data_IF_031971291365
#
_entry.id   IF_031971291365
#
_cell.length_a   1.000
_cell.length_b   1.000
_cell.length_c   1.000
_cell.angle_alpha   90.00
_cell.angle_beta   90.00
_cell.angle_gamma   90.00
#
_symmetry.space_group_name_H-M   'P 1'
#
loop_
_entity.id
_entity.type
_entity.pdbx_description
1 polymer ?
#
# COMPACT_ATOMS: atom_id res chain seq x y z
N UNK A 1 10.16 13.42 13.31
CA UNK A 1 10.25 13.14 15.19
C UNK A 1 11.89 11.90 15.00
N UNK A 2 12.14 11.48 16.19
CA UNK A 2 12.98 11.10 17.20
C UNK A 2 13.22 9.93 16.10
N UNK A 3 11.89 9.21 16.09
CA UNK A 3 11.58 8.29 15.75
C UNK A 3 11.65 7.65 14.17
N UNK A 4 11.33 8.79 13.35
CA UNK A 4 11.22 8.98 11.72
C UNK A 4 12.56 8.97 11.57
N UNK A 5 13.61 10.03 12.50
CA UNK A 5 14.73 10.37 11.61
C UNK A 5 15.69 8.79 11.84
N UNK A 6 15.48 7.77 13.15
CA UNK A 6 15.86 6.53 12.98
C UNK A 6 15.57 5.75 12.21
N UNK A 7 14.00 5.67 11.66
CA UNK A 7 13.83 4.56 10.77
C UNK A 7 14.44 4.95 8.98
N UNK A 8 14.57 6.38 8.82
CA UNK A 8 15.24 7.04 7.56
C UNK A 8 16.92 6.73 8.12
N UNK A 9 17.00 6.93 9.06
CA UNK A 9 19.19 6.06 8.87
C UNK A 9 19.03 4.73 9.33
N UNK A 10 18.27 4.43 9.68
CA UNK A 10 18.14 2.68 9.56
C UNK A 10 18.13 1.94 7.63
N UNK A 11 17.26 3.31 7.28
CA UNK A 11 17.20 2.97 5.67
C UNK A 11 18.30 3.22 4.72
N UNK A 12 19.47 4.05 5.31
CA UNK A 12 20.58 4.40 4.68
C UNK A 12 21.67 3.35 4.88
N UNK A 13 21.49 2.27 5.82
CA UNK A 13 22.40 1.96 6.75
C UNK A 13 22.62 0.37 5.69
N UNK A 14 22.05 0.24 4.10
CA UNK A 14 22.55 -1.13 3.45
C UNK A 14 22.29 -1.31 1.99
N UNK A 15 22.45 -1.58 0.70
CA UNK A 15 22.17 -1.77 -0.42
C UNK A 15 20.56 -1.94 -0.67
N UNK A 16 19.61 -1.68 0.60
CA UNK A 16 18.24 -1.92 0.40
C UNK A 16 17.46 -0.98 1.41
N UNK A 17 18.05 0.03 1.80
CA UNK A 17 17.42 0.93 3.27
C UNK A 17 16.40 1.86 2.80
N UNK A 18 16.62 2.19 1.48
CA UNK A 18 15.88 3.26 0.62
C UNK A 18 13.78 2.60 0.65
N UNK A 19 14.30 1.20 0.46
CA UNK A 19 12.63 0.43 0.15
C UNK A 19 11.68 0.66 1.05
N UNK A 20 11.88 1.01 2.40
CA UNK A 20 10.79 0.93 3.40
C UNK A 20 10.77 2.43 3.16
N UNK A 21 10.96 3.40 3.18
CA UNK A 21 10.56 4.64 3.40
C UNK A 21 10.07 5.63 2.09
N UNK A 22 8.89 6.35 2.39
CA UNK A 22 8.27 6.95 0.85
C UNK A 22 8.44 8.54 2.18
N UNK A 23 9.09 9.06 0.92
CA UNK A 23 8.99 11.11 1.57
C UNK A 23 7.62 11.49 2.19
N UNK A 24 7.72 11.61 3.40
CA UNK A 24 6.51 12.74 3.64
C UNK A 24 5.27 13.61 3.12
N UNK A 25 6.26 14.99 2.09
CA UNK A 25 5.69 15.67 1.24
C UNK A 25 4.66 14.38 0.26
N UNK A 26 5.16 13.30 -0.65
CA UNK A 26 4.70 12.53 -1.54
C UNK A 26 3.59 11.87 -1.20
N UNK A 27 3.66 11.37 0.36
CA UNK A 27 2.91 10.79 0.75
C UNK A 27 1.54 11.24 1.15
N UNK A 28 1.57 12.94 1.91
CA UNK A 28 0.55 13.82 1.86
C UNK A 28 -0.52 14.06 0.70
N UNK A 29 0.70 14.47 -0.26
CA UNK A 29 0.13 14.61 -1.31
C UNK A 29 -0.97 13.76 -2.44
N UNK A 30 -0.54 12.62 -2.43
CA UNK A 30 -1.12 11.57 -2.70
C UNK A 30 -2.39 11.25 -2.20
N UNK A 31 -2.40 11.13 -0.98
CA UNK A 31 -3.36 10.63 0.10
C UNK A 31 -4.48 12.24 0.12
N UNK A 32 -4.01 13.30 0.20
CA UNK A 32 -4.77 14.46 0.03
C UNK A 32 -5.64 14.30 -2.04
N UNK A 33 -4.94 13.52 -2.33
CA UNK A 33 -5.92 13.78 -4.24
C UNK A 33 -6.82 12.79 -4.02
N UNK A 34 -6.07 11.30 -3.50
CA UNK A 34 -7.28 10.57 -3.56
C UNK A 34 -8.26 10.51 -3.06
N UNK A 35 -8.14 11.29 -1.97
CA UNK A 35 -8.85 12.11 -0.54
C UNK A 35 -10.02 10.81 0.06
N UNK A 36 -9.45 9.43 0.83
CA UNK A 36 -10.19 8.95 1.45
C UNK A 36 -11.21 9.43 1.80
N UNK A 37 -12.66 8.98 2.24
CA UNK A 37 -13.68 9.57 3.48
C UNK A 37 -14.31 8.41 4.69
N UNK A 38 -14.69 8.81 5.68
CA UNK A 38 -15.00 8.15 6.85
C UNK A 38 -16.08 6.86 6.04
N UNK A 39 -15.88 5.85 6.12
CA UNK A 39 -17.07 4.83 5.84
C UNK A 39 -16.07 3.97 4.72
N UNK A 40 -15.14 4.54 4.21
CA UNK A 40 -14.04 3.82 2.78
C UNK A 40 -13.19 2.75 3.45
N UNK A 41 -12.70 1.84 2.74
CA UNK A 41 -11.65 1.14 3.32
C UNK A 41 -10.30 1.20 2.69
N UNK A 42 -9.53 1.38 3.40
CA UNK A 42 -7.96 1.94 2.64
C UNK A 42 -7.28 0.53 3.04
N UNK A 43 -6.56 0.19 1.76
CA UNK A 43 -5.91 -1.13 1.66
C UNK A 43 -4.03 -0.07 0.85
N UNK A 44 -3.11 -0.78 1.73
CA UNK A 44 -1.80 -1.26 1.28
C UNK A 44 -1.08 -2.13 1.33
N UNK A 45 -0.77 -2.64 0.44
CA UNK A 45 -0.06 -4.39 -0.74
C UNK A 45 1.46 -4.41 -0.24
N UNK A 46 2.14 -3.13 0.28
CA UNK A 46 3.47 -2.99 0.15
C UNK A 46 3.42 -2.15 1.24
N UNK A 47 3.11 -2.11 2.61
CA UNK A 47 3.00 -1.45 4.14
C UNK A 47 4.34 -1.09 3.89
N UNK A 48 5.13 -1.54 4.28
CA UNK A 48 6.84 -1.17 4.25
C UNK A 48 6.80 -0.45 6.23
N UNK A 49 6.99 0.79 6.72
CA UNK A 49 6.98 1.69 7.46
C UNK A 49 4.79 2.35 7.91
N UNK A 50 4.59 1.64 7.06
CA UNK A 50 3.29 2.03 7.31
C UNK A 50 2.88 3.53 7.31
N UNK A 51 4.06 4.26 6.49
CA UNK A 51 3.57 6.17 5.69
C UNK A 51 2.35 6.22 5.37
N UNK A 52 1.44 5.25 4.55
CA UNK A 52 0.04 5.55 3.56
C UNK A 52 -0.61 5.60 4.83
N UNK A 53 -0.81 4.24 5.53
CA UNK A 53 -2.02 4.03 6.09
C UNK A 53 -1.86 5.11 7.93
N UNK A 54 -0.65 5.32 8.40
CA UNK A 54 -0.48 6.44 8.98
C UNK A 54 -1.25 7.69 8.67
N UNK A 55 -0.85 8.06 7.21
CA UNK A 55 -1.30 9.75 7.10
C UNK A 55 -2.96 9.65 6.65
N UNK A 56 -3.09 8.17 5.77
CA UNK A 56 -4.58 8.22 5.54
C UNK A 56 -5.71 8.53 6.89
N UNK A 57 -5.24 7.86 8.10
CA UNK A 57 -5.62 7.66 9.53
C UNK A 57 -5.66 9.38 9.95
N UNK A 58 -4.77 9.96 9.56
CA UNK A 58 -4.33 11.50 10.11
C UNK A 58 -5.41 12.24 9.14
N UNK A 59 -6.24 12.06 7.69
CA UNK A 59 -6.35 12.55 6.78
C UNK A 59 -8.11 12.63 7.47
N UNK A 60 -8.22 10.83 7.77
CA UNK A 60 -9.51 11.06 8.17
C UNK A 60 -10.43 11.46 9.46
N UNK A 61 -9.62 11.46 10.52
CA UNK A 61 -9.48 11.60 11.89
C UNK A 61 -9.90 12.98 11.83
N UNK A 62 -8.74 13.85 10.85
CA UNK A 62 -9.08 15.39 10.66
C UNK A 62 -9.96 16.17 9.84
N UNK A 63 -10.70 15.03 8.93
CA UNK A 63 -11.81 15.81 7.86
C UNK A 63 -12.87 16.13 8.84
N UNK A 64 -13.25 15.66 9.71
CA UNK A 64 -14.53 16.57 10.54
C UNK A 64 -14.44 15.66 12.12
N UNK A 65 -15.40 16.50 12.90
CA UNK A 65 -15.35 15.68 14.38
C UNK A 65 -16.39 14.58 13.46
N UNK A 66 -15.66 13.56 14.80
CA UNK A 66 -16.10 11.82 14.34
C UNK A 66 -17.16 11.36 15.64
N UNK A 67 -18.59 11.17 14.90
CA UNK A 67 -19.23 10.08 16.35
C UNK A 67 -18.16 9.19 16.59
N UNK A 68 -18.77 8.41 17.75
CA UNK A 68 -17.68 7.44 18.66
C UNK A 68 -18.08 5.95 17.57
N UNK A 69 -19.26 5.55 17.18
CA UNK A 69 -19.04 4.73 15.50
C UNK A 69 -18.25 5.17 14.75
N UNK A 70 -18.18 6.55 14.21
CA UNK A 70 -17.65 6.14 13.09
C UNK A 70 -15.83 6.42 13.06
N UNK A 71 -15.72 6.70 14.70
CA UNK A 71 -14.37 6.63 15.22
C UNK A 71 -13.66 4.85 15.87
N UNK A 72 -14.91 4.44 16.23
CA UNK A 72 -14.50 2.57 16.22
C UNK A 72 -14.65 2.28 14.72
N UNK A 73 -15.19 2.50 13.85
CA UNK A 73 -15.17 2.31 12.35
C UNK A 73 -13.94 2.49 12.04
N UNK A 74 -13.17 3.87 12.07
CA UNK A 74 -11.95 3.96 11.43
C UNK A 74 -10.97 3.22 12.44
N UNK A 75 -10.82 3.35 13.29
CA UNK A 75 -10.06 2.28 14.29
C UNK A 75 -9.84 0.36 13.81
N UNK A 76 -10.88 0.10 13.86
CA UNK A 76 -11.13 -1.37 13.68
C UNK A 76 -11.40 -1.52 11.95
N UNK A 77 -11.67 -0.92 11.00
CA UNK A 77 -12.31 -1.58 9.88
C UNK A 77 -12.23 -0.62 8.91
N UNK A 78 -11.06 0.17 9.06
CA UNK A 78 -10.54 1.04 7.98
C UNK A 78 -9.44 0.45 7.02
N UNK A 79 -8.42 0.71 7.91
CA UNK A 79 -6.94 0.43 7.57
C UNK A 79 -6.75 -0.75 7.12
N UNK A 80 -6.12 -1.30 6.30
CA UNK A 80 -5.93 -2.89 6.21
C UNK A 80 -4.51 -2.69 5.11
N UNK A 81 -3.59 -3.57 5.38
CA UNK A 81 -2.29 -4.28 4.71
C UNK A 81 -1.77 -5.29 4.83
N UNK A 82 -0.82 -5.61 3.95
CA UNK A 82 0.30 -6.88 3.93
C UNK A 82 1.44 -6.52 3.78
N UNK A 83 2.45 -7.08 4.55
CA UNK A 83 4.04 -6.92 4.60
C UNK A 83 4.63 -8.32 4.78
N UNK A 84 5.76 -8.36 3.95
CA UNK A 84 6.10 -9.88 3.39
C UNK A 84 7.60 -9.78 4.53
N UNK A 85 8.12 -8.58 4.66
CA UNK A 85 9.26 -8.46 5.20
C UNK A 85 9.28 -8.11 6.68
N UNK A 86 9.64 -9.13 7.64
CA UNK A 86 9.28 -8.90 9.01
C UNK A 86 10.34 -8.12 9.69
N UNK A 87 11.05 -7.26 9.72
CA UNK A 87 11.25 -5.66 10.19
C UNK A 87 10.27 -4.84 9.80
N UNK A 88 10.05 -4.69 8.77
CA UNK A 88 9.37 -4.09 8.00
C UNK A 88 8.04 -4.05 8.60
N UNK A 89 7.26 -5.20 8.58
CA UNK A 89 6.01 -5.28 9.50
C UNK A 89 6.21 -5.09 10.51
N UNK A 90 6.89 -5.64 11.77
CA UNK A 90 6.90 -4.42 13.36
C UNK A 90 7.59 -3.11 12.99
N UNK A 91 8.32 -2.58 12.56
CA UNK A 91 8.15 -1.07 12.01
C UNK A 91 7.15 -0.37 11.80
N UNK A 92 6.25 -1.13 10.68
CA UNK A 92 4.21 -0.18 10.13
C UNK A 92 3.93 -0.65 11.39
N UNK A 93 3.56 -1.96 12.06
CA UNK A 93 3.06 -2.08 13.52
C UNK A 93 2.87 -1.18 14.37
N UNK A 94 4.19 -0.77 14.71
CA UNK A 94 4.88 0.62 15.81
C UNK A 94 4.23 1.55 15.34
N UNK A 95 4.96 1.93 13.81
CA UNK A 95 4.10 3.30 13.77
C UNK A 95 2.70 3.64 13.42
N UNK A 96 1.99 2.60 13.15
CA UNK A 96 0.34 2.87 13.24
C UNK A 96 0.00 3.11 15.00
N UNK A 97 0.70 2.28 15.83
CA UNK A 97 0.30 2.33 17.19
C UNK A 97 1.02 3.82 17.56
N UNK A 98 2.00 4.30 17.38
CA UNK A 98 2.38 5.80 17.64
C UNK A 98 1.60 6.58 17.34
N UNK A 99 0.77 6.89 16.17
CA UNK A 99 -0.29 7.48 15.53
C UNK A 99 -0.99 7.37 16.09
N UNK A 100 -1.19 6.77 16.81
CA UNK A 100 -3.10 6.44 17.73
C UNK A 100 -3.76 5.11 16.88
N UNK A 101 -3.66 4.68 15.80
CA UNK A 101 -4.15 3.24 15.57
C UNK A 101 -3.88 2.05 16.82
N UNK A 102 -4.93 1.63 17.57
CA UNK A 102 -5.15 0.50 18.82
C UNK A 102 -5.05 -0.62 18.38
N UNK A 103 -5.19 -1.25 17.05
CA UNK A 103 -5.53 -2.24 16.63
C UNK A 103 -4.87 -2.58 14.87
N UNK A 104 -3.70 -2.23 14.26
CA UNK A 104 -3.17 -1.87 13.16
C UNK A 104 -3.72 -3.71 12.51
N UNK A 105 -4.35 -3.52 11.16
CA UNK A 105 -4.89 -4.71 10.65
C UNK A 105 -3.53 -5.14 9.01
N UNK A 106 -2.65 -5.00 9.83
CA UNK A 106 -1.65 -5.40 8.67
C UNK A 106 -1.29 -7.46 9.28
N UNK A 107 -1.10 -7.75 8.20
CA UNK A 107 -1.17 -8.94 7.52
C UNK A 107 0.43 -9.52 7.10
N UNK A 108 1.49 -10.03 7.94
CA UNK A 108 2.84 -10.90 7.66
C UNK A 108 2.57 -11.47 6.64
N UNK A 109 2.55 -11.38 5.27
CA UNK A 109 2.42 -12.35 4.58
C UNK A 109 3.13 -11.35 2.79
N UNK A 110 3.50 -12.42 1.90
CA UNK A 110 3.59 -11.89 0.59
C UNK A 110 2.38 -11.96 -0.01
N UNK A 111 2.06 -10.54 -0.36
CA UNK A 111 1.10 -10.25 -1.26
C UNK A 111 0.90 -10.43 -2.53
N UNK A 112 2.15 -11.39 -3.35
CA UNK A 112 2.22 -11.84 -4.72
C UNK A 112 1.97 -13.35 -4.23
N UNK A 113 1.73 -13.98 -3.52
CA UNK A 113 1.97 -14.79 -2.97
C UNK A 113 0.44 -15.60 -3.49
N UNK A 114 -0.52 -14.95 -3.45
CA UNK A 114 -1.97 -15.00 -3.40
C UNK A 114 -2.14 -15.26 -5.11
N UNK A 115 -2.95 -16.23 -5.36
CA UNK A 115 -3.22 -15.93 -6.78
C UNK A 115 -4.74 -15.08 -7.10
N UNK A 116 -4.52 -13.76 -7.67
CA UNK A 116 -5.65 -12.68 -7.71
C UNK A 116 -7.11 -12.72 -8.40
N UNK A 117 -7.06 -14.39 -9.04
CA UNK A 117 -8.67 -14.97 -9.13
C UNK A 117 -8.99 -15.10 -8.16
N UNK A 118 -8.43 -15.54 -6.89
CA UNK A 118 -9.27 -15.67 -5.70
C UNK A 118 -9.74 -14.67 -4.89
N UNK A 119 -9.28 -13.28 -5.33
CA UNK A 119 -9.87 -12.13 -4.91
C UNK A 119 -11.27 -11.79 -4.69
N UNK A 120 -12.27 -11.89 -3.96
CA UNK A 120 -13.85 -12.13 -4.54
C UNK A 120 -14.12 -10.30 -3.75
N UNK A 121 -15.18 -10.34 -4.55
CA UNK A 121 -15.85 -8.85 -3.91
C UNK A 121 -15.95 -8.14 -2.60
N UNK A 122 -16.05 -9.52 -1.53
CA UNK A 122 -16.12 -8.94 -0.46
C UNK A 122 -14.67 -8.59 0.30
N UNK A 123 -13.75 -9.15 -0.42
CA UNK A 123 -12.62 -8.55 0.03
C UNK A 123 -11.68 -7.31 -0.54
N UNK A 124 -12.27 -6.73 -1.65
CA UNK A 124 -12.43 -5.57 -2.07
C UNK A 124 -12.25 -4.37 -1.18
N UNK A 125 -11.25 -3.12 -1.62
CA UNK A 125 -11.21 -1.84 -0.84
C UNK A 125 -11.89 -0.47 -1.90
N UNK A 126 -12.18 0.40 -1.07
CA UNK A 126 -12.77 1.51 -2.00
C UNK A 126 -11.20 2.36 -2.06
N UNK A 127 -10.29 2.07 -1.56
CA UNK A 127 -8.62 2.90 -1.91
C UNK A 127 -7.94 2.32 -1.83
N UNK A 128 -7.20 2.41 -2.30
CA UNK A 128 -5.34 1.43 -2.64
C UNK A 128 -4.67 2.80 -2.48
N UNK A 129 -3.82 2.88 -1.80
CA UNK A 129 -2.59 3.67 -1.34
C UNK A 129 -0.98 2.79 -0.72
N UNK A 130 -0.16 3.05 -1.88
CA UNK A 130 0.90 2.21 -1.99
C UNK A 130 2.01 2.79 -2.72
N UNK A 131 3.44 1.77 -2.44
CA UNK A 131 4.38 2.41 -2.56
C UNK A 131 5.40 1.18 -2.74
N UNK A 132 5.11 -0.08 -3.77
CA UNK A 132 5.26 -1.22 -3.80
C UNK A 132 7.26 -0.96 -4.20
N UNK A 133 7.72 -2.65 -3.89
CA UNK A 133 9.45 -2.08 -4.61
C UNK A 133 9.65 -2.13 -6.14
N UNK A 134 10.69 -1.02 -6.40
CA UNK A 134 11.12 -1.03 -7.72
C UNK A 134 12.18 -1.93 -7.97
N UNK A 135 12.48 -2.30 -9.18
CA UNK A 135 12.91 -3.08 -9.99
C UNK A 135 13.60 -4.49 -9.32
N UNK A 136 12.46 -5.12 -8.19
CA UNK A 136 12.50 -6.57 -8.36
C UNK A 136 11.92 -7.22 -9.50
N UNK A 137 12.76 -8.70 -9.56
CA UNK A 137 12.50 -9.61 -9.97
C UNK A 137 11.86 -10.40 -9.10
N UNK A 138 9.86 -11.01 -9.72
CA UNK A 138 9.88 -12.28 -8.80
C UNK A 138 9.96 -13.34 -9.60
N UNK A 139 10.10 -14.91 -8.82
CA UNK A 139 9.91 -16.23 -9.32
C UNK A 139 8.90 -15.94 -10.53
N UNK A 140 8.81 -17.50 -11.25
CA UNK A 140 7.73 -17.60 -12.44
C UNK A 140 6.96 -18.14 -11.71
N UNK A 141 6.46 -19.35 -10.34
CA UNK A 141 6.06 -19.19 -9.47
C UNK A 141 4.85 -18.27 -9.38
N UNK A 142 5.93 -17.53 -8.24
CA UNK A 142 4.47 -15.92 -7.86
C UNK A 142 4.34 -15.37 -9.44
N UNK A 143 4.85 -15.39 -10.69
CA UNK A 143 4.03 -14.64 -11.83
C UNK A 143 2.87 -14.95 -12.69
N UNK A 144 2.80 -16.34 -12.01
CA UNK A 144 1.69 -17.60 -12.62
C UNK A 144 0.11 -16.98 -12.06
N UNK A 145 0.74 -16.35 -11.00
CA UNK A 145 -0.69 -15.88 -9.90
C UNK A 145 -1.39 -14.52 -10.69
N UNK A 146 -0.61 -14.21 -11.77
CA UNK A 146 -1.34 -12.99 -12.63
C UNK A 146 -1.41 -13.40 -14.30
N UNK A 147 -2.27 -12.09 -14.52
CA UNK A 147 -3.10 -12.50 -15.94
C UNK A 147 -1.94 -11.91 -17.14
N UNK A 148 -1.49 -10.49 -16.59
CA UNK A 148 -0.38 -10.26 -17.42
C UNK A 148 1.07 -11.16 -16.98
N UNK A 149 2.03 -11.65 -18.10
CA UNK A 149 3.10 -12.12 -17.36
C UNK A 149 4.14 -11.69 -17.33
N UNK A 150 4.94 -11.43 -15.96
CA UNK A 150 6.08 -10.12 -15.97
C UNK A 150 6.73 -10.61 -15.05
N UNK A 151 8.17 -10.65 -14.77
CA UNK A 151 8.87 -10.68 -13.74
C UNK A 151 8.95 -9.35 -12.82
N UNK A 152 8.77 -7.94 -13.92
CA UNK A 152 8.65 -6.84 -12.95
C UNK A 152 7.89 -6.39 -11.35
N UNK A 153 8.42 -6.66 -10.65
CA UNK A 153 7.59 -6.76 -9.17
C UNK A 153 6.52 -5.72 -9.17
N UNK A 154 7.29 -4.53 -9.85
CA UNK A 154 6.17 -3.16 -9.33
C UNK A 154 4.94 -3.28 -10.30
N UNK A 155 5.17 -4.66 -11.30
CA UNK A 155 4.05 -4.64 -12.60
C UNK A 155 2.67 -5.80 -11.70
N UNK A 156 2.99 -6.60 -11.30
CA UNK A 156 2.54 -7.38 -10.28
C UNK A 156 1.71 -7.06 -9.36
N UNK A 157 2.31 -6.09 -8.30
CA UNK A 157 1.63 -5.35 -7.60
C UNK A 157 0.52 -4.32 -8.55
N UNK A 158 0.62 -3.69 -9.33
CA UNK A 158 -0.14 -2.81 -9.99
C UNK A 158 -1.32 -3.93 -10.46
N UNK A 159 -1.45 -5.03 -11.02
CA UNK A 159 -2.77 -6.06 -11.26
C UNK A 159 -3.33 -6.32 -9.83
N UNK A 160 -2.37 -6.37 -8.57
CA UNK A 160 -2.84 -6.70 -7.51
C UNK A 160 -4.18 -5.80 -7.02
N UNK A 161 -2.96 -4.53 -6.98
CA UNK A 161 -3.98 -3.26 -6.50
C UNK A 161 -4.70 -3.46 -7.73
N UNK A 162 -5.45 -2.84 -8.44
CA UNK A 162 -6.64 -2.69 -9.67
C UNK A 162 -7.50 -4.08 -9.36
N UNK A 163 -7.18 -5.18 -9.15
CA UNK A 163 -7.99 -6.19 -8.66
C UNK A 163 -8.80 -6.06 -7.25
N UNK A 164 -8.00 -5.34 -6.15
CA UNK A 164 -8.33 -5.29 -4.84
C UNK A 164 -9.57 -3.83 -4.98
N UNK A 165 -9.64 -2.90 -5.75
CA UNK A 165 -10.36 -2.48 -5.85
C UNK A 165 -12.05 -2.42 -6.06
N UNK A 166 -12.88 -2.07 -5.32
CA UNK A 166 -14.18 -1.87 -5.74
C UNK A 166 -14.38 -0.91 -7.43
N UNK A 167 -15.80 -1.50 -7.80
CA UNK A 167 -15.93 -0.08 -8.87
C UNK A 167 -16.18 0.68 -8.27
N UNK A 168 -15.67 1.91 -9.24
CA UNK A 168 -15.09 2.82 -8.79
C UNK A 168 -14.29 3.36 -7.69
N UNK A 169 -13.70 2.37 -7.01
CA UNK A 169 -12.47 2.67 -6.17
C UNK A 169 -10.90 3.39 -6.97
N UNK A 170 -10.95 4.23 -5.65
CA UNK A 170 -9.60 4.96 -6.24
C UNK A 170 -8.06 4.41 -5.60
N UNK A 171 -6.65 4.49 -6.53
CA UNK A 171 -5.80 4.32 -6.32
C UNK A 171 -4.83 5.37 -6.70
N UNK A 172 -3.88 5.75 -5.79
CA UNK A 172 -2.26 6.18 -5.48
C UNK A 172 -1.61 5.50 -5.43
N UNK A 173 -0.90 5.43 -6.32
CA UNK A 173 0.66 4.27 -6.46
C UNK A 173 1.64 4.90 -6.37
N UNK A 174 3.02 4.96 -5.82
CA UNK A 174 4.15 5.31 -6.85
C UNK A 174 4.55 4.18 -7.55
N UNK A 175 4.84 4.66 -8.68
CA UNK A 175 5.37 3.65 -9.73
C UNK A 175 6.55 4.47 -10.57
N UNK A 176 7.86 3.77 -11.50
CA UNK A 176 8.38 4.00 -12.47
C UNK A 176 8.07 4.94 -13.25
N UNK A 177 8.49 6.39 -13.42
CA UNK A 177 8.06 7.19 -14.51
C UNK A 177 7.49 6.48 -16.08
N UNK A 178 8.98 5.29 -16.31
CA UNK A 178 9.09 4.81 -17.43
C UNK A 178 8.19 3.75 -17.74
N UNK A 179 6.68 3.10 -16.35
CA UNK A 179 5.71 2.84 -17.00
C UNK A 179 5.21 3.38 -17.90
N UNK A 180 4.90 4.56 -17.93
CA UNK A 180 4.42 5.49 -18.44
C UNK A 180 4.14 5.24 -20.34
N UNK A 181 5.92 5.24 -20.47
CA UNK A 181 6.52 5.31 -21.50
C UNK A 181 6.98 3.90 -22.50
N UNK A 182 7.29 2.87 -21.38
CA UNK A 182 7.61 1.94 -21.85
C UNK A 182 6.57 1.09 -23.08
N UNK A 183 7.14 0.36 -24.22
CA UNK A 183 6.05 -0.14 -24.84
C UNK A 183 6.49 -1.62 -25.13
N UNK A 184 6.74 -1.93 -23.67
CA UNK A 184 6.86 -3.92 -23.70
C UNK A 184 5.49 -4.19 -23.48
N UNK A 185 5.45 -5.25 -23.66
CA UNK A 185 3.84 -5.48 -24.44
C UNK A 185 2.81 -5.94 -22.65
N UNK A 186 4.18 -6.17 -21.69
CA UNK A 186 3.17 -5.91 -19.91
C UNK A 186 3.36 -4.41 -19.73
N UNK A 187 3.83 -3.24 -19.89
CA UNK A 187 3.67 -2.20 -19.49
C UNK A 187 2.31 -1.56 -20.25
N UNK A 188 1.77 -2.19 -21.72
CA UNK A 188 1.14 -1.52 -22.70
C UNK A 188 0.00 -2.64 -22.66
N UNK A 189 0.03 -4.00 -21.78
CA UNK A 189 -1.65 -4.54 -21.25
C UNK A 189 -1.83 -3.58 -20.06
N UNK A 190 -1.35 -3.31 -19.27
CA UNK A 190 -1.49 -3.26 -17.97
C UNK A 190 -1.95 -1.24 -18.37
N UNK A 191 -1.73 -0.64 -18.57
CA UNK A 191 -2.40 0.64 -19.25
C UNK A 191 -3.51 0.85 -19.65
N UNK A 192 -3.71 -0.59 -20.31
CA UNK A 192 -5.02 -0.71 -20.54
C UNK A 192 -6.68 -1.27 -19.95
N UNK A 193 -5.46 -1.53 -18.94
CA UNK A 193 -6.94 -2.32 -17.56
C UNK A 193 -7.07 -1.01 -16.76
#
# INVERSE_FOLDING_TARGET
SLYEDKIKNMGNAGRNGGEYYTPRPLIKSIVKVVNPVIGETVYDGAVGSAGFLCEAYAHLRGSKELSASEYEQLQLHTLYGKEKKSLAYVIGIMNMILHGIEAPNIVHTNTLGENIADIQQKDRVDVVLANPPFGGKERAEVQQNFPVATSETAYLFLQHFIKMLKVNGRCGVVIKNTFLSNTDNASVALRKQ
#
